data_IF_747741700431
#
_entry.id   IF_747741700431
#
_cell.length_a   1.000
_cell.length_b   1.000
_cell.length_c   1.000
_cell.angle_alpha   90.00
_cell.angle_beta   90.00
_cell.angle_gamma   90.00
#
_symmetry.space_group_name_H-M   'P 1'
#
loop_
_entity.id
_entity.type
_entity.pdbx_description
1 polymer ?
#
# COMPACT_ATOMS: atom_id res chain seq x y z
N UNK A 1 -19.20 -9.51 -8.49
CA UNK A 1 -19.01 -9.19 -7.03
C UNK A 1 -17.20 -8.35 -8.08
N UNK A 2 -16.79 -7.10 -8.14
CA UNK A 2 -15.38 -7.12 -8.60
C UNK A 2 -14.91 -5.94 -7.29
N UNK A 3 -13.79 -6.46 -6.54
CA UNK A 3 -12.88 -5.43 -5.92
C UNK A 3 -12.50 -4.26 -6.54
N UNK A 4 -12.59 -3.42 -6.13
CA UNK A 4 -11.85 -2.26 -6.26
C UNK A 4 -11.14 -1.67 -5.44
N UNK A 5 -10.34 -1.08 -5.45
CA UNK A 5 -8.99 -0.24 -4.64
C UNK A 5 -9.15 1.55 -4.97
N UNK A 6 -9.36 2.11 -4.62
CA UNK A 6 -8.87 3.44 -5.09
C UNK A 6 -8.03 4.60 -3.70
N UNK A 7 -7.81 5.80 -4.55
CA UNK A 7 -7.42 6.55 -3.73
C UNK A 7 -7.69 8.32 -4.01
N UNK A 8 -7.72 8.98 -2.82
CA UNK A 8 -7.96 10.20 -3.20
C UNK A 8 -6.57 11.02 -3.18
N UNK A 9 -5.81 10.55 -3.46
CA UNK A 9 -4.01 10.92 -3.44
C UNK A 9 -3.67 11.01 -5.28
N UNK A 10 -4.01 10.04 -5.55
CA UNK A 10 -4.22 9.89 -7.04
C UNK A 10 -4.72 9.06 -7.99
N UNK A 11 -5.17 8.94 -9.21
CA UNK A 11 -6.52 7.96 -9.86
C UNK A 11 -5.47 6.71 -10.53
N UNK A 12 -6.04 6.11 -10.85
CA UNK A 12 -5.57 4.97 -11.47
C UNK A 12 -4.81 5.26 -12.59
N UNK A 13 -3.61 5.19 -12.79
CA UNK A 13 -2.79 5.39 -13.95
C UNK A 13 -1.96 6.84 -13.39
N UNK A 14 -2.65 7.45 -12.73
CA UNK A 14 -1.90 8.49 -12.06
C UNK A 14 -0.29 8.49 -11.76
N UNK A 15 0.17 9.95 -11.62
CA UNK A 15 1.40 10.04 -10.49
C UNK A 15 1.14 10.29 -8.73
N UNK A 16 1.92 9.32 -8.08
CA UNK A 16 1.61 9.54 -6.62
C UNK A 16 2.17 11.25 -6.14
N UNK A 17 1.93 11.38 -5.53
CA UNK A 17 1.99 12.33 -4.54
C UNK A 17 3.30 13.10 -3.95
N UNK A 18 4.56 13.70 -4.38
CA UNK A 18 5.64 13.57 -3.60
C UNK A 18 5.81 13.62 -2.13
N UNK A 19 4.84 13.79 -1.38
CA UNK A 19 4.79 13.36 -0.26
C UNK A 19 4.46 11.98 0.43
N UNK A 20 4.08 11.35 -0.97
CA UNK A 20 4.02 9.79 -0.53
C UNK A 20 5.46 8.90 -0.70
N UNK A 21 6.17 9.67 -1.01
CA UNK A 21 7.76 9.10 -1.71
C UNK A 21 8.94 10.01 -0.38
N UNK A 22 9.64 9.31 -0.94
CA UNK A 22 11.43 9.31 0.04
C UNK A 22 11.60 11.30 -0.10
N UNK A 23 11.31 11.13 -1.45
CA UNK A 23 11.66 13.14 -1.75
C UNK A 23 11.24 14.04 -0.63
N UNK A 24 9.57 13.41 -0.04
CA UNK A 24 9.06 14.14 0.44
C UNK A 24 8.60 13.58 2.31
N UNK A 25 7.91 13.66 2.47
CA UNK A 25 7.14 13.17 3.75
C UNK A 25 7.40 11.62 4.16
N UNK A 26 7.14 10.57 2.92
CA UNK A 26 7.06 9.65 3.08
C UNK A 26 6.09 8.86 3.62
N UNK A 27 4.83 9.45 3.09
CA UNK A 27 3.72 8.76 4.00
C UNK A 27 3.09 8.23 3.19
N UNK A 28 2.12 6.92 3.47
CA UNK A 28 1.55 6.52 2.85
C UNK A 28 0.36 6.56 2.41
N UNK A 29 -0.18 6.47 1.18
CA UNK A 29 -1.40 7.34 0.60
C UNK A 29 -2.66 6.82 1.36
N UNK A 30 -3.54 7.06 1.27
CA UNK A 30 -4.71 6.93 1.81
C UNK A 30 -5.06 5.53 0.58
N UNK A 31 -6.00 4.87 1.28
CA UNK A 31 -6.38 3.53 0.25
C UNK A 31 -7.81 3.51 0.85
N UNK A 32 -8.53 3.28 0.05
CA UNK A 32 -9.81 2.52 -0.13
C UNK A 32 -10.27 1.60 -0.95
N UNK A 33 -11.41 0.46 -0.51
CA UNK A 33 -11.67 -0.69 -1.27
C UNK A 33 -12.61 -0.65 -1.06
N UNK A 34 -13.66 -1.76 -2.06
CA UNK A 34 -14.80 -1.78 -1.94
C UNK A 34 -15.46 -3.30 -2.87
N UNK A 35 -16.22 -3.75 -2.58
CA UNK A 35 -16.72 -5.24 -3.73
C UNK A 35 -15.98 -6.36 -2.94
N UNK A 36 -15.62 -6.45 -1.56
CA UNK A 36 -14.70 -7.28 -1.05
C UNK A 36 -15.87 -9.14 -0.86
N UNK A 37 -15.67 -9.77 -1.39
CA UNK A 37 -16.32 -11.10 -1.96
C UNK A 37 -16.93 -11.98 -0.51
N UNK A 38 -18.20 -11.70 -0.74
CA UNK A 38 -18.21 -13.04 0.60
C UNK A 38 -17.96 -14.23 0.88
N UNK A 39 -17.70 -14.34 2.12
CA UNK A 39 -16.81 -15.30 2.57
C UNK A 39 -15.53 -15.27 2.71
N UNK A 40 -14.78 -14.07 2.71
CA UNK A 40 -13.35 -13.50 2.41
C UNK A 40 -13.11 -13.90 4.31
N UNK A 41 -12.01 -13.44 4.35
CA UNK A 41 -12.08 -14.07 5.95
C UNK A 41 -10.63 -12.96 6.74
N UNK A 42 -9.85 -12.88 5.10
CA UNK A 42 -8.67 -11.82 5.40
C UNK A 42 -8.25 -11.21 4.27
N UNK A 43 -7.31 -9.93 4.35
CA UNK A 43 -6.93 -8.90 3.35
C UNK A 43 -5.68 -9.01 3.55
N UNK A 44 -5.15 -8.75 2.17
CA UNK A 44 -3.53 -8.31 1.99
C UNK A 44 -3.86 -7.31 1.05
N UNK A 45 -2.47 -6.35 1.53
CA UNK A 45 -2.20 -5.45 0.62
C UNK A 45 -0.60 -5.31 0.44
N UNK A 46 -0.25 -4.86 -0.95
CA UNK A 46 1.15 -5.24 -1.31
C UNK A 46 0.98 -4.03 -2.13
N UNK A 47 2.02 -2.88 -1.82
CA UNK A 47 2.26 -1.75 -2.43
C UNK A 47 4.28 -1.95 -3.20
N UNK A 48 4.22 -2.50 -4.86
CA UNK A 48 4.93 -3.04 -5.71
C UNK A 48 5.41 -2.01 -6.26
N UNK A 49 7.20 -1.80 -7.00
CA UNK A 49 7.24 -1.16 -8.28
C UNK A 49 7.88 -1.84 -8.86
N UNK A 50 7.47 -2.34 -10.31
CA UNK A 50 8.01 -3.38 -10.85
C UNK A 50 9.42 -2.80 -12.26
N UNK A 51 9.55 -1.48 -11.67
CA UNK A 51 10.10 -0.50 -12.46
C UNK A 51 11.66 0.24 -11.64
N UNK A 52 12.01 -0.22 -10.40
CA UNK A 52 13.10 0.05 -9.87
C UNK A 52 13.86 -0.57 -10.33
N UNK A 53 15.16 0.68 -10.21
CA UNK A 53 15.04 2.03 -9.85
C UNK A 53 14.71 3.27 -10.73
N UNK A 54 14.69 2.33 -11.76
CA UNK A 54 14.24 3.81 -12.97
C UNK A 54 13.23 3.12 -14.06
N UNK A 55 12.04 3.31 -14.49
CA UNK A 55 10.97 2.92 -15.27
C UNK A 55 12.22 2.34 -16.91
N UNK A 56 12.92 3.80 -17.32
CA UNK A 56 14.08 2.98 -18.42
C UNK A 56 14.68 2.12 -18.39
N UNK A 57 15.36 1.77 -16.98
CA UNK A 57 16.40 0.91 -16.56
C UNK A 57 15.53 0.10 -15.69
N UNK A 58 14.15 -0.71 -15.77
CA UNK A 58 13.71 -1.92 -14.50
C UNK A 58 14.95 -2.73 -14.32
N UNK A 59 15.07 -3.36 -13.46
CA UNK A 59 16.18 -4.40 -12.58
C UNK A 59 15.64 -5.25 -11.90
N UNK A 60 14.46 -4.66 -11.52
CA UNK A 60 13.36 -5.60 -9.75
C UNK A 60 12.34 -4.87 -9.58
N UNK A 61 11.96 -5.84 -9.07
CA UNK A 61 10.34 -5.27 -8.40
C UNK A 61 10.51 -4.67 -7.40
N UNK A 62 10.12 -3.38 -6.64
CA UNK A 62 10.60 -3.44 -5.22
C UNK A 62 9.66 -2.56 -4.59
N UNK A 63 9.60 -3.33 -3.39
CA UNK A 63 8.13 -4.21 -2.76
C UNK A 63 8.53 -2.95 -1.83
N UNK A 64 7.10 -1.59 -1.45
CA UNK A 64 7.27 -0.64 -0.46
C UNK A 64 6.48 -0.97 0.59
N UNK A 65 5.32 -1.69 0.61
CA UNK A 65 4.69 -2.50 1.75
C UNK A 65 4.11 -3.23 1.65
N UNK A 66 3.95 -4.20 2.87
CA UNK A 66 3.36 -5.43 3.16
C UNK A 66 2.61 -5.78 3.79
N UNK A 67 1.16 -5.52 4.06
CA UNK A 67 0.32 -5.66 4.76
C UNK A 67 -0.81 -6.99 4.96
N UNK A 68 -0.63 -8.00 6.20
CA UNK A 68 -1.58 -9.29 5.74
C UNK A 68 -2.37 -9.30 7.12
N UNK A 69 -3.27 -10.15 7.33
CA UNK A 69 -3.93 -10.89 7.93
C UNK A 69 -5.05 -9.39 8.73
N UNK A 70 -5.69 -8.46 7.62
CA UNK A 70 -6.11 -7.71 7.75
C UNK A 70 -7.80 -8.22 7.61
N UNK A 71 -8.38 -8.13 8.88
CA UNK A 71 -10.23 -8.41 8.64
C UNK A 71 -10.91 -7.82 7.45
N UNK A 72 -11.93 -8.89 7.18
CA UNK A 72 -12.47 -9.01 5.77
C UNK A 72 -12.93 -7.56 5.94
N UNK A 73 -13.33 -6.89 7.27
CA UNK A 73 -14.76 -5.94 7.09
C UNK A 73 -13.56 -4.52 7.32
N UNK A 74 -12.70 -4.62 7.23
CA UNK A 74 -11.99 -3.39 6.82
C UNK A 74 -12.25 -2.68 5.38
N UNK A 75 -12.19 -1.10 5.00
CA UNK A 75 -12.64 -0.77 3.95
C UNK A 75 -11.49 0.38 3.30
N UNK A 76 -10.23 0.87 3.96
CA UNK A 76 -9.38 1.31 4.39
C UNK A 76 -8.29 1.75 4.90
N UNK A 77 -7.29 2.96 4.66
CA UNK A 77 -6.64 3.35 5.65
C UNK A 77 -6.29 4.59 4.78
N UNK A 78 -6.43 5.19 6.06
CA UNK A 78 -6.13 6.99 6.12
C UNK A 78 -4.43 6.84 5.50
N UNK A 79 -4.39 8.30 5.01
CA UNK A 79 -2.68 8.78 4.81
C UNK A 79 -2.12 8.87 6.07
N UNK A 80 -0.85 8.23 5.86
CA UNK A 80 0.20 8.17 6.60
C UNK A 80 -0.23 6.95 8.25
N UNK A 81 -0.81 6.47 7.74
CA UNK A 81 -1.24 5.16 8.92
C UNK A 81 -0.11 5.06 9.59
N UNK A 82 -0.43 5.01 10.63
CA UNK A 82 0.80 4.23 12.13
C UNK A 82 0.62 3.14 12.41
N UNK A 83 1.61 2.05 12.86
CA UNK A 83 1.13 0.85 12.74
C UNK A 83 0.34 0.34 13.86
N UNK A 84 -0.15 1.41 14.97
CA UNK A 84 -0.81 1.46 16.14
C UNK A 84 -1.87 1.52 15.75
N UNK A 85 -2.06 2.38 14.13
CA UNK A 85 -3.58 2.59 13.71
C UNK A 85 -4.04 1.86 13.13
N UNK A 86 -3.27 0.16 12.12
CA UNK A 86 -4.01 -0.55 11.19
C UNK A 86 -4.92 -1.33 11.77
N UNK A 87 -5.92 -1.96 11.46
CA UNK A 87 -7.19 -2.66 11.69
C UNK A 87 -6.75 -4.00 12.50
N UNK A 88 -8.00 -3.94 13.80
CA UNK A 88 -7.25 -5.36 14.62
C UNK A 88 -6.93 -6.34 13.94
N UNK A 89 -5.61 -6.91 14.28
CA UNK A 89 -5.37 -8.05 13.98
C UNK A 89 -4.02 -8.04 12.77
N UNK A 90 -4.14 -7.04 12.05
CA UNK A 90 -3.32 -6.90 10.72
C UNK A 90 -1.57 -7.11 11.34
N UNK A 91 -1.04 -7.56 10.22
CA UNK A 91 0.64 -7.49 10.81
C UNK A 91 1.15 -6.99 9.37
N UNK A 92 2.51 -6.82 9.66
CA UNK A 92 3.47 -5.99 8.68
C UNK A 92 4.37 -7.30 8.09
N UNK A 93 4.66 -7.12 7.38
CA UNK A 93 5.95 -7.71 6.55
C UNK A 93 6.86 -6.92 5.82
N UNK A 94 8.33 -7.59 5.80
CA UNK A 94 9.53 -6.77 5.65
C UNK A 94 9.15 -6.09 4.29
N UNK A 95 9.23 -5.13 4.34
CA UNK A 95 9.98 -4.25 2.30
C UNK A 95 10.98 -4.31 2.04
N UNK A 96 11.06 -3.84 1.10
CA UNK A 96 12.58 -3.80 0.54
C UNK A 96 13.77 -2.75 1.32
N UNK A 97 13.37 -2.01 1.92
CA UNK A 97 14.15 -1.33 2.54
C UNK A 97 14.33 -1.73 3.95
N UNK A 98 14.38 -3.27 4.18
CA UNK A 98 14.37 -4.20 5.46
C UNK A 98 14.11 -3.68 6.65
N UNK A 99 12.56 -3.14 6.51
CA UNK A 99 12.12 -2.79 7.39
C UNK A 99 10.58 -3.19 7.67
N UNK A 100 9.69 -3.11 8.39
CA UNK A 100 8.40 -3.02 8.29
C UNK A 100 7.58 -1.43 7.82
N UNK A 101 6.47 -1.43 7.57
CA UNK A 101 5.63 0.22 7.44
C UNK A 101 5.93 0.36 6.11
N UNK A 102 5.56 1.18 5.64
CA UNK A 102 5.19 2.12 3.99
C UNK A 102 6.79 2.78 4.12
N UNK A 103 7.80 2.33 2.95
CA UNK A 103 8.77 2.94 2.36
C UNK A 103 8.51 3.45 1.09
N UNK A 104 8.15 4.81 0.84
CA UNK A 104 7.34 5.30 -0.43
C UNK A 104 8.62 5.17 -1.31
N UNK A 105 8.33 5.42 -2.87
CA UNK A 105 9.75 5.54 -3.94
C UNK A 105 10.36 6.91 -3.96
N UNK A 106 11.63 6.15 -4.71
CA UNK A 106 12.24 7.60 -4.74
C UNK A 106 12.82 8.11 -6.07
#
# INVERSE_FOLDING_TARGET
MTLTLTSTAFGHGGEIPSRCTCEGQDLSPDLAWAGVPAGTRTLALIVDDPDAPDPAAPKMTYVHWVLYNMPATAAGLPEGISSAGLPPGTREGVNDWKRTGYGGPC
#
